data_IF_674895847422
#
_entry.id   IF_674895847422
#
_cell.length_a   1.000
_cell.length_b   1.000
_cell.length_c   1.000
_cell.angle_alpha   90.00
_cell.angle_beta   90.00
_cell.angle_gamma   90.00
#
_symmetry.space_group_name_H-M   'P 1'
#
loop_
_entity.id
_entity.type
_entity.pdbx_description
1 polymer ?
#
# COMPACT_ATOMS: atom_id res chain seq x y z
N UNK A 1 7.09 -19.04 2.18
CA UNK A 1 5.91 -19.52 1.06
C UNK A 1 5.26 -18.10 0.21
N UNK A 2 5.26 -16.85 1.11
CA UNK A 2 4.45 -15.46 0.79
C UNK A 2 5.79 -15.02 -0.22
N UNK A 3 6.95 -14.97 -0.24
CA UNK A 3 8.21 -14.45 -1.10
C UNK A 3 7.91 -15.44 -2.38
N UNK A 4 7.43 -16.77 -2.60
CA UNK A 4 7.69 -17.26 -3.29
C UNK A 4 6.38 -17.37 -4.36
N UNK A 5 4.97 -17.20 -3.76
CA UNK A 5 3.59 -16.68 -3.96
C UNK A 5 4.08 -15.64 -4.88
N UNK A 6 4.95 -14.69 -4.41
CA UNK A 6 4.72 -12.99 -4.80
C UNK A 6 5.68 -13.33 -6.78
N UNK A 7 6.36 -14.18 -6.43
CA UNK A 7 7.11 -14.72 -7.87
C UNK A 7 6.83 -15.00 -8.87
N UNK A 8 4.81 -15.69 -8.33
CA UNK A 8 4.14 -15.79 -9.60
C UNK A 8 3.39 -15.25 -9.75
N UNK A 9 2.95 -13.78 -9.24
CA UNK A 9 2.36 -12.72 -9.47
C UNK A 9 2.53 -11.36 -9.88
N UNK A 10 3.97 -11.18 -9.51
CA UNK A 10 4.42 -9.90 -9.81
C UNK A 10 5.06 -10.20 -11.36
N UNK A 11 5.30 -8.99 -12.01
CA UNK A 11 5.71 -8.41 -13.21
C UNK A 11 7.71 -9.68 -12.84
N UNK A 12 7.88 -10.09 -14.56
CA UNK A 12 9.02 -11.25 -14.78
C UNK A 12 10.12 -9.85 -14.72
N UNK A 13 9.73 -8.21 -15.18
CA UNK A 13 11.21 -7.63 -15.67
C UNK A 13 10.61 -5.92 -15.21
N UNK A 14 11.57 -5.10 -14.83
CA UNK A 14 11.17 -4.00 -14.60
C UNK A 14 11.01 -3.16 -16.24
N UNK A 15 9.69 -2.70 -15.52
CA UNK A 15 8.88 -1.76 -16.97
C UNK A 15 8.77 -0.59 -16.70
N UNK A 16 9.10 0.29 -17.63
CA UNK A 16 8.90 1.78 -17.32
C UNK A 16 8.03 2.53 -18.51
N UNK A 17 6.72 3.35 -18.04
CA UNK A 17 5.12 3.74 -18.83
C UNK A 17 6.12 5.47 -18.98
N UNK A 18 6.73 5.69 -20.01
CA UNK A 18 7.09 7.52 -20.11
C UNK A 18 6.09 8.06 -19.43
N UNK A 19 6.51 9.10 -19.16
CA UNK A 19 5.94 10.45 -18.70
C UNK A 19 7.00 11.71 -18.45
N UNK A 20 6.61 12.89 -18.14
CA UNK A 20 6.66 13.82 -18.21
C UNK A 20 6.80 14.52 -16.85
N UNK A 21 5.96 13.82 -16.04
CA UNK A 21 5.73 14.70 -14.98
C UNK A 21 6.75 13.60 -13.49
N UNK A 22 6.33 13.72 -12.14
CA UNK A 22 6.57 12.62 -10.86
C UNK A 22 7.38 11.75 -11.44
N UNK A 23 8.29 11.38 -10.76
CA UNK A 23 8.66 9.48 -11.07
C UNK A 23 8.09 8.77 -9.92
N UNK A 24 7.18 7.91 -10.26
CA UNK A 24 7.18 7.10 -9.62
C UNK A 24 7.52 5.50 -9.38
N UNK A 25 8.09 5.08 -8.45
CA UNK A 25 8.47 3.47 -8.47
C UNK A 25 7.39 2.81 -7.40
N UNK A 26 6.68 2.04 -8.73
CA UNK A 26 6.05 0.84 -8.19
C UNK A 26 6.16 -0.47 -7.87
N UNK A 27 6.12 -1.11 -6.83
CA UNK A 27 6.37 -2.26 -6.47
C UNK A 27 5.28 -3.23 -6.37
N UNK A 28 5.42 -4.17 -7.73
CA UNK A 28 3.79 -5.34 -8.01
C UNK A 28 3.86 -6.31 -7.25
N UNK A 29 3.06 -6.56 -6.10
CA UNK A 29 2.67 -7.40 -5.57
C UNK A 29 1.70 -8.26 -6.01
N UNK A 30 1.49 -8.33 -7.38
CA UNK A 30 0.32 -8.55 -8.41
C UNK A 30 -1.03 -7.50 -8.39
N UNK A 31 -0.34 -6.72 -9.22
CA UNK A 31 -0.70 -4.91 -8.70
C UNK A 31 -2.04 -5.12 -10.29
N UNK A 32 -3.07 -4.62 -9.97
CA UNK A 32 -4.03 -4.05 -10.79
C UNK A 32 -3.35 -3.41 -11.72
N UNK A 33 -2.85 -3.40 -13.21
CA UNK A 33 -2.84 -2.92 -13.86
C UNK A 33 -3.25 -1.26 -14.16
N UNK A 34 -4.41 -0.77 -13.95
CA UNK A 34 -5.16 0.15 -13.34
C UNK A 34 -4.47 1.16 -12.73
N UNK A 35 -3.97 0.79 -11.79
CA UNK A 35 -3.28 1.17 -10.72
C UNK A 35 -1.57 1.95 -11.23
N UNK A 36 -0.92 1.74 -12.16
CA UNK A 36 0.14 2.45 -13.17
C UNK A 36 -0.56 2.81 -14.28
N UNK A 37 -1.65 2.64 -14.94
CA UNK A 37 -2.10 3.00 -16.07
C UNK A 37 -2.52 4.99 -15.34
N UNK A 38 -3.54 4.99 -14.14
CA UNK A 38 -4.30 5.89 -13.71
C UNK A 38 -3.00 6.69 -13.13
N UNK A 39 -1.28 6.73 -12.78
CA UNK A 39 -0.42 7.43 -12.30
C UNK A 39 -0.28 8.07 -13.63
N UNK A 40 0.88 7.08 -14.97
CA UNK A 40 0.85 7.60 -16.07
C UNK A 40 -0.32 8.53 -16.67
N UNK A 41 -1.71 8.11 -16.70
CA UNK A 41 -2.58 8.73 -17.30
C UNK A 41 -2.12 10.35 -17.01
N UNK A 42 -2.06 10.89 -15.10
CA UNK A 42 -1.75 11.81 -14.47
C UNK A 42 -0.56 12.51 -15.08
N UNK A 43 0.30 11.89 -16.12
CA UNK A 43 1.42 12.49 -16.55
C UNK A 43 2.72 11.88 -15.50
N UNK A 44 2.57 11.13 -14.76
CA UNK A 44 3.60 10.34 -14.06
C UNK A 44 4.70 9.39 -14.80
N UNK A 45 6.01 9.33 -14.56
CA UNK A 45 6.48 8.50 -14.79
C UNK A 45 6.70 7.26 -13.91
N UNK A 46 6.19 6.20 -14.75
CA UNK A 46 5.95 4.90 -13.32
C UNK A 46 6.91 4.17 -14.05
N UNK A 47 7.92 3.87 -12.79
CA UNK A 47 8.79 2.70 -12.84
C UNK A 47 8.35 1.13 -12.64
N UNK A 48 7.93 0.05 -12.61
CA UNK A 48 7.29 -0.42 -12.54
C UNK A 48 8.36 -1.90 -11.98
N UNK A 49 8.50 -2.72 -10.81
CA UNK A 49 9.44 -2.89 -10.21
C UNK A 49 8.67 -4.68 -9.60
N UNK A 50 9.71 -5.60 -9.95
CA UNK A 50 8.98 -6.67 -9.49
C UNK A 50 9.05 -6.86 -7.48
N UNK A 51 8.58 -7.67 -7.37
CA UNK A 51 7.84 -7.79 -5.86
C UNK A 51 9.05 -7.51 -4.67
N UNK A 52 10.11 -8.56 -5.25
CA UNK A 52 11.26 -8.85 -4.94
C UNK A 52 12.56 -7.72 -4.98
N UNK A 53 11.84 -7.01 -5.95
CA UNK A 53 13.59 -5.90 -6.11
C UNK A 53 13.93 -4.94 -4.72
N UNK A 54 15.20 -4.92 -4.47
CA UNK A 54 15.91 -4.54 -3.47
C UNK A 54 15.59 -2.49 -2.85
N UNK A 55 15.44 -2.06 -2.06
CA UNK A 55 15.13 -0.88 -1.59
C UNK A 55 16.23 0.20 -2.69
N UNK A 56 17.68 -0.12 -2.65
CA UNK A 56 18.78 0.25 -3.07
C UNK A 56 18.63 0.31 -4.55
N UNK A 57 17.96 -1.02 -5.03
CA UNK A 57 18.23 -0.95 -6.41
C UNK A 57 17.17 0.37 -6.87
N UNK A 58 15.82 0.63 -6.07
CA UNK A 58 14.70 1.04 -6.22
C UNK A 58 14.76 3.15 -6.23
N UNK A 59 15.58 2.84 -5.13
CA UNK A 59 16.32 4.74 -4.86
C UNK A 59 17.28 4.80 -5.91
N UNK A 60 18.13 4.29 -6.53
CA UNK A 60 19.43 4.67 -7.18
C UNK A 60 18.55 4.92 -8.31
N UNK A 61 17.24 4.99 -8.49
CA UNK A 61 16.81 5.70 -9.79
C UNK A 61 16.14 6.87 -9.46
N UNK A 62 16.64 7.40 -8.22
CA UNK A 62 15.55 8.73 -7.61
C UNK A 62 14.33 8.85 -7.64
N UNK A 63 13.30 8.28 -7.45
CA UNK A 63 11.90 8.56 -7.32
C UNK A 63 11.35 9.11 -6.70
N UNK A 64 10.66 10.36 -7.04
CA UNK A 64 9.61 11.18 -6.22
C UNK A 64 8.51 10.59 -5.00
N UNK A 65 8.34 9.90 -5.74
CA UNK A 65 7.09 9.17 -4.77
C UNK A 65 7.42 7.17 -5.14
N UNK A 66 7.02 6.91 -4.25
CA UNK A 66 6.95 5.16 -4.05
C UNK A 66 5.41 4.84 -3.95
N UNK A 67 4.74 3.56 -4.70
CA UNK A 67 3.62 2.94 -4.61
C UNK A 67 3.57 1.90 -4.14
N UNK A 68 3.11 0.95 -3.10
CA UNK A 68 3.10 -0.20 -2.54
C UNK A 68 1.32 -0.51 -3.10
N UNK A 69 1.82 -1.34 -4.23
CA UNK A 69 0.64 -1.75 -4.68
C UNK A 69 -0.53 -2.80 -4.01
N UNK A 70 -0.99 -3.39 -4.35
CA UNK A 70 -2.34 -4.47 -3.98
C UNK A 70 -2.03 -5.40 -4.48
N UNK A 71 -2.13 -6.87 -3.78
CA UNK A 71 -1.83 -8.18 -4.08
C UNK A 71 -2.51 -9.12 -3.02
N UNK A 72 -2.62 -10.39 -3.56
CA UNK A 72 -3.04 -11.50 -3.04
C UNK A 72 -2.13 -12.15 -1.57
N UNK A 73 -2.50 -12.67 -0.61
CA UNK A 73 -1.84 -13.50 0.42
C UNK A 73 -1.70 -12.79 1.68
N UNK A 74 -1.16 -13.74 2.68
CA UNK A 74 -0.33 -13.49 3.72
C UNK A 74 0.33 -12.51 4.24
N UNK A 75 0.15 -10.99 4.60
CA UNK A 75 1.07 -10.11 4.72
C UNK A 75 2.46 -11.01 5.47
N UNK A 76 2.09 -11.35 6.65
CA UNK A 76 3.23 -11.88 7.29
C UNK A 76 4.28 -12.24 6.83
N UNK A 77 3.69 -14.00 6.01
CA UNK A 77 4.71 -14.36 4.84
C UNK A 77 5.35 -13.83 3.50
N UNK A 78 5.80 -12.53 3.84
CA UNK A 78 6.51 -11.58 2.72
C UNK A 78 7.15 -11.04 3.31
N UNK A 79 8.44 -11.42 4.58
CA UNK A 79 9.41 -11.29 5.35
C UNK A 79 10.61 -10.31 4.11
N UNK A 80 10.52 -10.81 3.66
CA UNK A 80 11.77 -10.17 2.45
C UNK A 80 11.36 -8.85 2.31
N UNK A 81 10.13 -8.32 1.60
CA UNK A 81 9.57 -7.17 0.97
C UNK A 81 9.12 -6.67 2.25
N UNK A 82 8.90 -7.11 3.39
CA UNK A 82 8.52 -6.42 4.67
C UNK A 82 10.28 -5.99 5.40
N UNK A 83 11.08 -5.77 4.20
CA UNK A 83 12.61 -5.78 5.18
C UNK A 83 12.85 -4.80 4.19
N UNK A 84 12.68 -4.53 2.67
CA UNK A 84 13.13 -3.84 2.37
C UNK A 84 11.93 -2.60 1.72
N UNK A 85 11.15 -2.36 2.20
CA UNK A 85 9.94 -1.37 2.67
C UNK A 85 10.43 -0.87 3.88
N UNK A 86 10.67 -1.29 4.84
CA UNK A 86 11.46 -1.10 5.98
C UNK A 86 12.59 0.15 5.55
N UNK A 87 13.66 -0.18 4.71
CA UNK A 87 14.92 0.36 4.06
C UNK A 87 13.82 1.94 3.52
N UNK A 88 12.80 1.44 1.93
CA UNK A 88 12.29 2.43 2.10
C UNK A 88 11.87 3.56 2.79
N UNK A 89 10.95 3.31 3.73
CA UNK A 89 10.59 3.85 4.63
C UNK A 89 11.71 4.92 5.06
N UNK A 90 12.68 4.29 5.87
CA UNK A 90 13.62 5.29 6.07
C UNK A 90 14.50 6.24 5.04
N UNK A 91 13.86 6.17 3.74
CA UNK A 91 14.44 7.15 2.79
C UNK A 91 13.87 8.21 2.91
N UNK A 92 13.06 8.60 3.72
CA UNK A 92 11.91 9.88 3.70
C UNK A 92 11.58 10.00 2.08
N UNK A 93 11.49 9.33 1.04
CA UNK A 93 10.85 9.10 -0.21
C UNK A 93 9.25 8.88 -0.36
N UNK A 94 8.07 9.88 0.13
CA UNK A 94 6.84 9.74 -0.20
C UNK A 94 6.67 7.76 -0.47
N UNK A 95 5.80 7.90 0.30
CA UNK A 95 5.12 6.44 0.08
C UNK A 95 3.39 6.16 0.03
N UNK A 96 2.78 5.99 -0.73
CA UNK A 96 1.35 5.53 -0.92
C UNK A 96 1.18 3.97 -1.01
N UNK A 97 0.39 3.37 -0.49
CA UNK A 97 0.17 1.94 -0.18
C UNK A 97 -0.91 1.65 -0.44
N UNK A 98 -1.75 0.48 -0.89
CA UNK A 98 -2.58 0.28 -1.38
C UNK A 98 -2.67 -1.35 -0.92
N UNK A 99 -4.26 -1.86 -0.29
CA UNK A 99 -4.22 -3.10 0.18
C UNK A 99 -3.35 -3.68 0.71
N UNK A 100 -3.15 -4.48 0.80
CA UNK A 100 -1.80 -5.53 0.79
C UNK A 100 -0.26 -4.62 0.97
N UNK A 101 -0.17 -3.69 0.26
CA UNK A 101 0.47 -2.92 0.14
C UNK A 101 0.61 -1.63 1.80
N UNK A 102 -0.48 -1.56 1.91
CA UNK A 102 -0.80 -0.83 3.06
C UNK A 102 -0.13 -1.76 4.90
N UNK A 103 -0.98 -3.35 4.21
CA UNK A 103 -0.60 -3.98 5.56
C UNK A 103 0.91 -4.71 5.43
N UNK A 104 1.37 -4.38 4.45
CA UNK A 104 3.17 -4.49 4.42
C UNK A 104 4.04 -3.45 5.13
N UNK A 105 3.10 -2.39 5.00
CA UNK A 105 4.30 -0.93 5.36
C UNK A 105 3.95 -1.26 6.84
N UNK A 106 2.63 -1.13 7.62
CA UNK A 106 2.48 -1.44 8.87
C UNK A 106 3.18 -2.35 9.54
N UNK A 107 3.18 -3.91 8.65
CA UNK A 107 4.63 -4.39 9.39
C UNK A 107 5.77 -3.86 9.52
N UNK A 108 5.94 -3.41 8.56
CA UNK A 108 7.44 -2.83 8.04
C UNK A 108 7.84 -2.02 9.38
N UNK A 109 6.95 -0.94 9.59
CA UNK A 109 7.34 0.00 10.68
C UNK A 109 6.60 -0.37 12.26
N UNK A 110 6.61 -2.03 12.01
CA UNK A 110 6.45 -2.41 13.84
C UNK A 110 5.22 -2.54 13.84
N UNK A 111 4.18 -2.38 13.52
CA UNK A 111 2.57 -2.77 13.55
C UNK A 111 2.22 -4.31 13.46
N UNK A 112 0.83 -4.53 13.16
CA UNK A 112 0.73 -6.33 12.97
C UNK A 112 -0.41 -6.16 12.10
N UNK A 113 -1.05 -7.31 11.45
CA UNK A 113 -1.89 -7.57 11.03
C UNK A 113 -2.78 -9.01 11.69
N UNK A 114 -4.02 -9.12 11.11
CA UNK A 114 -4.77 -9.72 12.12
C UNK A 114 -5.48 -10.48 10.45
N UNK A 115 -6.07 -11.71 10.12
CA UNK A 115 -7.10 -12.18 9.37
C UNK A 115 -8.19 -12.00 9.64
N UNK A 116 -9.11 -11.54 8.94
CA UNK A 116 -10.38 -10.73 9.54
C UNK A 116 -11.74 -12.50 9.43
N UNK A 117 -12.53 -12.38 10.15
CA UNK A 117 -13.72 -13.72 10.09
C UNK A 117 -13.97 -13.69 8.90
N UNK A 118 -14.26 -13.18 8.26
CA UNK A 118 -15.25 -12.99 6.78
C UNK A 118 -14.87 -12.44 5.99
N UNK A 119 -13.64 -11.07 6.01
CA UNK A 119 -13.09 -9.87 5.60
C UNK A 119 -13.87 -9.04 4.69
N UNK A 120 -13.52 -8.16 3.93
CA UNK A 120 -14.32 -6.93 3.29
C UNK A 120 -14.67 -7.95 1.72
N UNK A 121 -15.66 -7.66 1.29
CA UNK A 121 -15.72 -7.58 -0.10
C UNK A 121 -17.47 -6.85 -0.80
N UNK A 122 -16.73 -6.24 -1.60
CA UNK A 122 -18.08 -5.54 -2.75
C UNK A 122 -17.99 -4.06 -2.95
N UNK A 123 -18.56 -3.75 -3.43
CA UNK A 123 -18.71 -2.39 -3.76
C UNK A 123 -19.37 -1.44 -2.84
N UNK A 124 -19.73 -1.22 -1.43
CA UNK A 124 -20.24 -0.78 -0.47
C UNK A 124 -20.24 -0.86 0.92
N UNK A 125 -19.14 -0.71 0.95
CA UNK A 125 -18.18 -0.49 2.28
C UNK A 125 -18.29 0.74 2.47
N UNK A 126 -19.28 1.39 4.12
CA UNK A 126 -19.06 2.67 4.02
C UNK A 126 -17.91 3.07 5.10
N UNK A 127 -16.45 3.42 4.68
CA UNK A 127 -15.60 4.18 5.18
C UNK A 127 -15.48 5.62 5.71
N UNK A 128 -15.18 5.89 6.78
CA UNK A 128 -15.45 7.36 7.39
C UNK A 128 -13.42 8.06 7.23
N UNK A 129 -13.51 8.90 6.57
CA UNK A 129 -12.37 10.07 6.93
C UNK A 129 -12.46 10.60 8.38
N UNK A 130 -11.48 10.28 9.27
CA UNK A 130 -11.10 10.69 10.12
C UNK A 130 -11.14 12.12 10.58
N UNK A 131 -10.53 13.05 9.52
CA UNK A 131 -9.77 13.90 9.37
C UNK A 131 -11.08 14.76 9.10
N UNK A 132 -12.14 14.49 8.30
CA UNK A 132 -12.88 15.36 7.53
C UNK A 132 -14.23 14.90 8.18
N UNK A 133 -14.14 13.75 8.80
CA UNK A 133 -15.54 13.23 8.94
C UNK A 133 -16.37 12.57 8.49
N UNK A 134 -16.39 12.70 6.98
CA UNK A 134 -17.29 12.18 5.86
C UNK A 134 -17.09 10.84 5.76
N UNK A 135 -18.33 10.66 5.24
CA UNK A 135 -18.24 8.99 4.78
C UNK A 135 -18.21 8.41 3.51
N UNK A 136 -17.80 7.79 3.06
CA UNK A 136 -17.21 7.52 1.32
C UNK A 136 -17.56 6.17 1.61
N UNK A 137 -18.55 5.88 0.14
CA UNK A 137 -18.68 4.48 -0.20
C UNK A 137 -17.50 3.55 -0.60
N UNK A 138 -16.87 2.70 -0.28
CA UNK A 138 -15.91 2.09 -1.04
C UNK A 138 -15.72 0.86 -1.61
N UNK A 139 -15.51 0.14 -2.64
CA UNK A 139 -14.70 -0.98 -3.34
C UNK A 139 -13.86 -2.00 -2.25
N UNK A 140 -13.83 -2.48 -1.45
CA UNK A 140 -13.25 -3.75 -0.66
C UNK A 140 -12.99 -5.03 -1.35
N UNK A 141 -12.00 -5.47 -1.00
CA UNK A 141 -11.69 -6.68 -1.39
C UNK A 141 -10.32 -7.32 -1.32
N UNK A 142 -10.57 -7.61 0.94
CA UNK A 142 -9.48 -7.96 1.44
C UNK A 142 -9.64 -8.96 2.57
N UNK A 143 -8.67 -9.76 3.07
CA UNK A 143 -8.83 -10.98 4.27
C UNK A 143 -8.29 -10.33 5.49
N UNK A 144 -7.79 -9.20 5.34
CA UNK A 144 -6.87 -8.84 6.52
C UNK A 144 -6.70 -7.64 6.96
N UNK A 145 -6.35 -7.05 8.08
CA UNK A 145 -6.61 -5.68 8.47
C UNK A 145 -5.32 -5.21 9.73
N UNK A 146 -5.08 -4.11 9.31
CA UNK A 146 -4.21 -3.93 10.02
C UNK A 146 -4.34 -3.24 11.63
N UNK A 147 -3.46 -3.69 12.50
CA UNK A 147 -4.03 -3.20 13.86
C UNK A 147 -2.76 -2.14 14.50
N UNK A 148 -4.14 -1.17 14.28
CA UNK A 148 -3.37 0.67 14.46
C UNK A 148 -2.75 0.35 15.57
N UNK A 149 -3.60 0.08 16.81
CA UNK A 149 -3.13 0.25 18.61
C UNK A 149 -1.28 0.32 18.58
N UNK A 150 -1.02 -0.65 18.12
CA UNK A 150 0.35 -0.47 18.24
C UNK A 150 1.47 0.41 17.73
N UNK A 151 0.92 0.93 16.18
CA UNK A 151 1.41 2.18 15.75
C UNK A 151 1.44 3.46 16.20
N UNK A 152 -0.17 3.45 16.90
CA UNK A 152 -0.33 4.80 16.94
C UNK A 152 0.00 5.32 19.00
N UNK A 153 0.12 3.68 19.69
CA UNK A 153 1.24 4.18 20.42
C UNK A 153 2.11 4.47 20.77
N UNK A 154 3.36 4.18 19.55
CA UNK A 154 4.21 4.47 19.24
C UNK A 154 4.96 5.70 18.89
N UNK A 155 3.52 6.41 18.54
CA UNK A 155 3.54 8.10 17.52
C UNK A 155 4.20 7.39 15.80
N UNK A 156 4.24 6.37 15.10
CA UNK A 156 4.60 6.13 13.83
C UNK A 156 3.01 6.55 13.09
N UNK A 157 2.60 6.14 13.44
CA UNK A 157 1.06 6.08 12.27
C UNK A 157 -0.26 6.26 13.36
N UNK A 158 -1.25 6.67 12.46
CA UNK A 158 -2.40 7.09 13.19
C UNK A 158 -3.33 6.65 12.02
N UNK A 159 -4.71 6.06 12.78
CA UNK A 159 -5.72 5.75 11.56
C UNK A 159 -6.13 7.04 10.83
N UNK A 160 -6.33 6.68 9.76
CA UNK A 160 -7.22 7.81 8.54
C UNK A 160 -8.38 7.82 8.45
N UNK A 161 -8.45 6.43 8.43
CA UNK A 161 -9.84 5.92 7.68
C UNK A 161 -10.22 4.35 8.41
N UNK A 162 -11.56 4.42 8.47
CA UNK A 162 -12.15 3.54 10.07
C UNK A 162 -13.36 2.91 9.11
N UNK A 163 -13.67 1.67 9.18
CA UNK A 163 -14.92 1.09 8.28
C UNK A 163 -15.99 1.37 9.14
N UNK A 164 -17.49 1.96 8.95
CA UNK A 164 -18.28 2.08 10.14
C UNK A 164 -19.01 1.25 10.62
N UNK A 165 -19.14 0.26 9.51
CA UNK A 165 -19.84 -0.96 10.28
C UNK A 165 -19.14 -1.79 11.10
N UNK A 166 -17.91 -1.56 11.13
CA UNK A 166 -17.24 -2.95 12.32
C UNK A 166 -15.88 -2.05 12.83
N UNK A 167 -15.73 -0.50 12.58
CA UNK A 167 -14.59 -0.44 12.97
C UNK A 167 -13.45 -0.45 12.45
N UNK A 168 -13.48 -1.66 11.79
CA UNK A 168 -11.75 -1.89 11.59
C UNK A 168 -10.88 -0.65 10.60
N UNK A 169 -9.66 -0.73 11.02
CA UNK A 169 -8.64 0.57 9.65
C UNK A 169 -8.89 -0.06 8.35
N UNK A 170 -8.84 1.16 7.88
CA UNK A 170 -8.93 1.35 6.49
C UNK A 170 -8.09 2.07 5.67
N UNK A 171 -6.99 2.67 6.33
CA UNK A 171 -5.84 3.29 5.82
C UNK A 171 -5.21 3.97 7.32
N UNK A 172 -3.96 4.52 7.37
CA UNK A 172 -3.20 4.70 7.95
C UNK A 172 -2.31 6.39 7.83
N UNK A 173 -2.11 7.21 8.75
CA UNK A 173 -1.21 8.20 7.92
C UNK A 173 -0.32 8.43 9.20
N UNK A 174 0.85 8.27 8.03
CA UNK A 174 2.37 8.10 8.95
C UNK A 174 2.96 9.36 9.35
N UNK A 175 3.45 9.75 10.68
CA UNK A 175 3.62 10.81 11.23
C UNK A 175 5.19 11.11 10.61
N UNK A 176 5.64 12.55 10.45
CA UNK A 176 6.57 12.78 10.02
C UNK A 176 7.32 12.30 8.56
N UNK A 177 6.32 11.81 7.75
CA UNK A 177 6.16 12.11 5.90
C UNK A 177 5.19 12.09 5.75
N UNK A 178 5.58 12.06 4.34
CA UNK A 178 4.24 12.61 3.84
C UNK A 178 3.28 10.95 3.00
N UNK A 179 3.70 10.13 4.36
CA UNK A 179 3.20 8.71 3.37
C UNK A 179 1.46 8.48 3.79
N UNK A 180 0.95 8.17 3.00
CA UNK A 180 -0.47 7.24 3.32
C UNK A 180 -0.75 6.10 2.87
N UNK A 181 -1.24 4.87 3.49
CA UNK A 181 -1.95 3.91 2.99
C UNK A 181 -3.35 3.89 3.26
N UNK A 182 -3.64 3.07 1.88
CA UNK A 182 -5.33 2.68 2.13
C UNK A 182 -5.49 1.30 1.74
N UNK A 183 -6.73 0.81 2.37
CA UNK A 183 -7.05 0.02 2.17
C UNK A 183 -7.93 -0.48 0.78
N UNK A 184 -8.27 0.72 0.40
CA UNK A 184 -9.27 0.67 -0.82
C UNK A 184 -8.86 1.66 -1.90
N UNK A 185 -8.54 1.50 -3.12
CA UNK A 185 -8.57 2.39 -4.34
C UNK A 185 -10.31 3.41 -4.17
N UNK A 186 -10.05 5.16 -4.10
CA UNK A 186 -11.02 5.46 -4.04
C UNK A 186 -12.01 4.99 -5.35
N UNK A 187 -13.07 4.69 -5.61
CA UNK A 187 -13.76 4.59 -6.91
C UNK A 187 -13.95 5.74 -6.84
N UNK A 188 -13.71 7.05 -8.01
CA UNK A 188 -14.10 8.05 -8.52
C UNK A 188 -15.08 7.18 -9.97
N UNK A 189 -16.01 7.31 -9.35
CA UNK A 189 -17.15 7.70 -9.98
C UNK A 189 -17.36 8.77 -11.45
#
# INVERSE_FOLDING_TARGET
>A
LGDVYKRQVTCSEKEVLKGNGPKVALMDFGAKRNIARSLNERGCQVTIYPALTSAEEILADHPDGIMLSNGPGDPKECTTIIEEIRKLYASDVPIFAICLGHQLMALATGGDTHKMKYGHRGGNHPVKDLATGRVYISSQNHGYVVDAEALEKKGIAKPAFVNVNDGTNEGMAYEGTVSYTHLTLPTIA
#
